data_IF_042724993226
#
_entry.id   IF_042724993226
#
_cell.length_a   1.000
_cell.length_b   1.000
_cell.length_c   1.000
_cell.angle_alpha   90.00
_cell.angle_beta   90.00
_cell.angle_gamma   90.00
#
_symmetry.space_group_name_H-M   'P 1'
#
loop_
_entity.id
_entity.type
_entity.pdbx_description
1 polymer ?
#
# COMPACT_ATOMS: atom_id res chain seq x y z
N UNK A 1 61.22 -10.07 20.08
CA UNK A 1 60.23 -10.15 19.06
C UNK A 1 58.56 -10.32 19.56
N UNK A 2 57.87 -9.86 19.49
CA UNK A 2 56.34 -9.97 20.21
C UNK A 2 55.35 -10.51 19.40
N UNK A 3 54.49 -11.25 20.31
CA UNK A 3 53.52 -11.66 19.23
C UNK A 3 52.29 -11.42 20.28
N UNK A 4 51.31 -10.20 19.87
CA UNK A 4 50.33 -9.63 20.75
C UNK A 4 48.95 -10.87 20.66
N UNK A 5 48.16 -10.74 21.78
CA UNK A 5 46.96 -11.28 21.60
C UNK A 5 46.10 -10.50 22.51
N UNK A 6 45.42 -9.64 21.97
CA UNK A 6 44.64 -8.06 22.43
C UNK A 6 43.04 -8.84 22.68
N UNK A 7 42.57 -8.11 23.87
CA UNK A 7 41.04 -8.22 24.53
C UNK A 7 40.38 -7.75 23.39
N UNK A 8 39.40 -8.33 22.87
CA UNK A 8 38.36 -8.15 22.53
C UNK A 8 37.32 -8.25 23.62
N UNK A 9 36.71 -6.79 23.55
CA UNK A 9 35.39 -6.77 24.28
C UNK A 9 34.60 -6.54 23.42
N UNK A 10 33.50 -6.44 23.79
CA UNK A 10 32.02 -5.87 23.86
C UNK A 10 31.22 -6.11 21.96
N UNK A 11 30.56 -6.63 21.69
CA UNK A 11 29.29 -5.47 21.71
C UNK A 11 27.86 -6.38 20.63
N UNK A 12 26.69 -6.15 21.44
CA UNK A 12 25.63 -6.09 20.61
C UNK A 12 25.38 -7.10 20.14
N UNK A 13 25.01 -8.63 20.55
CA UNK A 13 23.67 -9.36 20.09
C UNK A 13 22.49 -8.25 19.18
N UNK A 14 22.39 -8.88 18.08
CA UNK A 14 21.43 -7.36 17.25
C UNK A 14 20.27 -8.06 17.43
N UNK A 15 18.79 -7.52 17.14
CA UNK A 15 17.53 -7.90 16.92
C UNK A 15 16.84 -7.78 18.32
N UNK A 16 16.44 -6.14 18.64
CA UNK A 16 15.05 -6.18 17.58
C UNK A 16 14.66 -4.40 16.86
N UNK A 17 15.00 -4.56 16.17
CA UNK A 17 14.27 -2.87 15.80
C UNK A 17 12.36 -3.24 15.91
N UNK A 18 12.08 -3.02 17.13
CA UNK A 18 10.40 -3.30 17.23
C UNK A 18 10.77 -1.84 16.29
N UNK A 19 9.82 -1.83 15.05
CA UNK A 19 10.33 -0.71 14.13
C UNK A 19 8.45 0.44 15.42
N UNK A 20 9.06 1.24 15.86
CA UNK A 20 8.00 2.29 15.91
C UNK A 20 7.66 2.62 14.91
N UNK A 21 6.10 2.35 14.94
CA UNK A 21 5.53 2.96 14.09
C UNK A 21 5.02 3.96 14.83
N UNK A 22 5.83 5.37 14.30
CA UNK A 22 4.75 6.47 14.74
C UNK A 22 3.83 6.39 14.98
N UNK A 23 2.46 6.40 15.59
CA UNK A 23 1.46 6.31 15.66
C UNK A 23 1.25 7.89 14.48
N UNK A 24 1.19 7.62 13.73
CA UNK A 24 0.82 8.56 12.33
C UNK A 24 -0.75 8.85 12.54
N UNK A 25 -1.20 9.64 13.27
CA UNK A 25 -2.49 10.11 13.53
C UNK A 25 -3.22 10.90 11.80
N UNK A 26 -2.20 9.87 10.89
CA UNK A 26 -2.34 10.85 9.57
C UNK A 26 -3.90 10.02 8.86
N UNK A 27 -4.95 10.24 8.78
CA UNK A 27 -5.64 9.72 8.31
C UNK A 27 -5.18 8.80 7.35
N UNK A 28 -5.27 7.18 6.81
CA UNK A 28 -4.85 6.73 6.07
C UNK A 28 -5.83 6.52 4.99
N UNK A 29 -5.56 7.07 3.67
CA UNK A 29 -6.78 7.22 2.94
C UNK A 29 -6.70 6.12 1.84
N UNK A 30 -7.52 5.33 0.89
CA UNK A 30 -7.65 3.89 0.67
C UNK A 30 -7.94 4.37 -1.33
N UNK A 31 -7.34 4.22 -2.39
CA UNK A 31 -7.72 3.82 -3.46
C UNK A 31 -8.11 2.59 -3.80
N UNK A 32 -9.23 2.45 -3.64
CA UNK A 32 -10.35 0.93 -4.55
C UNK A 32 -10.43 1.21 -5.89
N UNK A 33 -10.33 0.35 -7.00
CA UNK A 33 -9.79 -0.04 -7.90
C UNK A 33 -11.15 -1.31 -8.27
N UNK A 34 -11.91 -0.37 -9.12
CA UNK A 34 -13.29 -1.55 -9.39
C UNK A 34 -13.56 -2.11 -10.56
N UNK A 35 -14.00 -3.15 -11.15
CA UNK A 35 -14.68 -2.81 -12.39
C UNK A 35 -15.86 -3.90 -12.19
N UNK A 36 -16.79 -3.22 -13.22
CA UNK A 36 -18.00 -4.05 -13.18
C UNK A 36 -18.01 -4.95 -13.89
N UNK A 37 -18.71 -5.51 -13.64
CA UNK A 37 -19.08 -7.07 -14.26
C UNK A 37 -20.75 -7.43 -14.40
N UNK A 38 -21.33 -8.09 -15.51
CA UNK A 38 -22.87 -8.23 -15.33
C UNK A 38 -22.87 -9.94 -14.85
N UNK A 39 -23.85 -9.87 -13.66
CA UNK A 39 -24.21 -11.09 -13.15
C UNK A 39 -24.98 -11.94 -14.44
N UNK A 40 -25.38 -13.34 -13.73
CA UNK A 40 -25.92 -14.25 -14.35
C UNK A 40 -27.47 -13.40 -15.64
N UNK A 41 -28.10 -12.42 -14.18
CA UNK A 41 -29.63 -11.99 -14.16
C UNK A 41 -29.15 -10.65 -15.27
N UNK A 42 -28.07 -10.02 -15.47
CA UNK A 42 -27.59 -8.93 -16.32
C UNK A 42 -28.04 -7.47 -15.07
N UNK A 43 -27.06 -7.97 -14.07
CA UNK A 43 -27.12 -7.23 -13.11
C UNK A 43 -25.65 -6.64 -13.22
N UNK A 44 -25.30 -5.01 -12.45
CA UNK A 44 -23.66 -4.54 -12.80
C UNK A 44 -23.49 -5.15 -11.11
N UNK A 45 -22.39 -6.22 -10.79
CA UNK A 45 -21.94 -5.82 -10.24
C UNK A 45 -20.50 -4.84 -10.03
N UNK A 46 -20.09 -4.77 -9.05
CA UNK A 46 -18.62 -4.00 -8.21
C UNK A 46 -17.66 -5.16 -7.83
N UNK A 47 -17.02 -5.41 -8.45
CA UNK A 47 -15.62 -6.50 -7.98
C UNK A 47 -14.38 -5.40 -7.72
N UNK A 48 -13.80 -5.20 -6.71
CA UNK A 48 -12.57 -4.32 -6.02
C UNK A 48 -11.61 -5.50 -6.48
N UNK A 49 -10.52 -4.75 -7.78
CA UNK A 49 -9.49 -5.19 -7.93
C UNK A 49 -8.35 -5.11 -7.38
N UNK A 50 -8.52 -3.70 -6.67
CA UNK A 50 -7.13 -3.23 -5.79
C UNK A 50 -7.39 -2.82 -5.15
N UNK A 51 -6.52 -2.54 -3.79
CA UNK A 51 -6.58 -1.37 -2.86
C UNK A 51 -5.67 -1.06 -2.35
N UNK A 52 -5.10 0.43 -2.57
CA UNK A 52 -3.60 0.83 -2.37
C UNK A 52 -3.48 2.37 -0.87
N UNK A 53 -3.38 1.63 -0.18
CA UNK A 53 -3.35 2.69 0.98
C UNK A 53 -2.50 3.80 0.69
N UNK A 54 -2.81 5.15 0.78
CA UNK A 54 -1.98 6.51 0.16
C UNK A 54 -2.22 7.60 2.00
N UNK A 55 -1.23 8.37 1.92
CA UNK A 55 -1.20 9.62 2.89
C UNK A 55 -2.19 10.39 2.81
N UNK A 56 -3.11 11.05 3.83
CA UNK A 56 -4.49 11.70 3.39
C UNK A 56 -3.91 13.23 3.34
N UNK A 57 -2.41 13.59 2.81
CA UNK A 57 -1.92 14.58 2.41
C UNK A 57 -1.65 14.60 1.14
N UNK A 58 -2.08 15.47 0.33
CA UNK A 58 -1.77 15.63 -1.39
C UNK A 58 -2.27 14.49 -2.16
N UNK A 59 -3.92 14.05 -2.12
CA UNK A 59 -4.44 13.14 -2.75
C UNK A 59 -4.18 13.11 -4.24
N UNK A 60 -3.77 14.16 -4.80
CA UNK A 60 -3.80 13.74 -6.50
C UNK A 60 -2.16 13.61 -6.81
N UNK A 61 -1.54 13.73 -6.00
CA UNK A 61 -0.21 12.66 -6.36
C UNK A 61 -0.17 11.71 -6.08
N UNK A 62 -0.71 11.07 -4.92
CA UNK A 62 -1.17 10.05 -4.75
C UNK A 62 -1.80 8.98 -5.06
N UNK A 63 -3.18 9.34 -5.76
CA UNK A 63 -3.76 9.03 -6.22
C UNK A 63 -3.11 8.43 -7.93
N UNK A 64 -1.92 9.54 -8.41
CA UNK A 64 -1.34 9.34 -9.72
C UNK A 64 -0.44 7.85 -9.50
N UNK A 65 -0.06 8.51 -7.91
CA UNK A 65 0.98 7.08 -7.88
C UNK A 65 0.24 5.30 -7.74
N UNK A 66 -1.21 5.74 -6.78
CA UNK A 66 -1.81 4.29 -6.52
C UNK A 66 -2.37 3.75 -8.04
N UNK A 67 -2.81 4.56 -9.25
CA UNK A 67 -2.73 4.19 -10.69
C UNK A 67 -1.76 3.81 -11.31
N UNK A 68 -0.67 4.24 -11.01
CA UNK A 68 0.61 3.85 -11.31
C UNK A 68 1.62 2.14 -10.85
N UNK A 69 0.98 1.98 -9.74
CA UNK A 69 0.89 0.98 -8.56
C UNK A 69 -0.10 -0.39 -9.37
N UNK A 70 -1.47 0.28 -9.67
CA UNK A 70 -2.26 -0.40 -10.36
C UNK A 70 -1.86 -1.34 -12.09
N UNK A 71 -1.20 0.25 -12.20
CA UNK A 71 -0.78 -0.13 -13.89
C UNK A 71 0.45 -1.63 -13.87
N UNK A 72 1.21 -1.23 -13.30
CA UNK A 72 2.51 -2.51 -13.10
C UNK A 72 2.30 -3.17 -12.49
N UNK A 73 0.96 -3.27 -11.55
CA UNK A 73 0.65 -4.77 -10.77
C UNK A 73 -0.04 -5.83 -11.71
N UNK A 74 -1.46 -5.13 -12.39
CA UNK A 74 -1.62 -5.41 -13.68
C UNK A 74 -1.32 -5.69 -15.11
N UNK A 75 -0.30 -5.21 -15.16
CA UNK A 75 0.49 -5.49 -16.46
C UNK A 75 0.15 -4.90 -17.27
N UNK A 76 -0.66 -3.81 -17.27
CA UNK A 76 -1.75 -2.96 -18.25
C UNK A 76 -0.45 -1.50 -18.79
N UNK A 77 -1.11 -0.78 -19.56
CA UNK A 77 -0.02 0.18 -19.76
C UNK A 77 -1.52 1.40 -19.14
N UNK A 78 -2.42 1.20 -19.28
CA UNK A 78 -3.40 2.38 -18.49
C UNK A 78 -4.58 1.73 -17.83
N UNK A 79 -4.50 2.02 -16.48
CA UNK A 79 -6.00 1.41 -15.47
C UNK A 79 -6.91 1.26 -15.85
N UNK A 80 -7.79 2.17 -16.92
CA UNK A 80 -8.75 2.31 -17.61
C UNK A 80 -8.78 0.59 -18.49
N UNK A 81 -7.75 0.57 -18.78
CA UNK A 81 -8.19 -1.38 -19.20
C UNK A 81 -8.68 -2.36 -18.40
N UNK A 82 -7.82 -2.41 -17.32
CA UNK A 82 -8.64 -3.29 -16.23
C UNK A 82 -9.84 -2.71 -15.46
N UNK A 83 -9.50 -1.33 -15.08
CA UNK A 83 -10.55 -0.93 -14.13
C UNK A 83 -11.85 -0.09 -14.60
N UNK A 84 -13.12 0.13 -14.33
CA UNK A 84 -14.06 0.90 -14.83
C UNK A 84 -13.84 2.29 -14.03
N UNK A 85 -13.83 2.14 -12.86
CA UNK A 85 -13.54 2.94 -12.16
C UNK A 85 -12.64 3.12 -10.41
N UNK A 86 -12.25 3.92 -9.79
CA UNK A 86 -11.84 3.96 -8.97
C UNK A 86 -12.86 5.04 -7.56
N UNK A 87 -12.58 4.00 -6.29
CA UNK A 87 -12.88 5.32 -5.57
C UNK A 87 -11.86 5.94 -4.22
N UNK A 88 -11.74 6.84 -3.54
CA UNK A 88 -10.47 7.27 -2.51
C UNK A 88 -11.72 7.61 -1.30
N UNK A 89 -11.38 6.18 -0.16
CA UNK A 89 -12.15 6.18 0.96
C UNK A 89 -11.08 6.30 2.15
N UNK A 90 -11.96 6.79 2.97
CA UNK A 90 -11.09 7.03 4.37
C UNK A 90 -10.87 5.76 5.17
N UNK A 91 -9.86 4.86 5.17
CA UNK A 91 -9.07 4.07 5.73
C UNK A 91 -9.86 3.82 7.46
N UNK A 92 -10.39 5.09 7.79
CA UNK A 92 -10.88 5.01 8.91
C UNK A 92 -12.27 4.48 9.16
N UNK A 93 -13.23 4.81 8.55
CA UNK A 93 -14.40 4.42 7.78
C UNK A 93 -14.96 2.95 7.48
N UNK A 94 -13.85 2.13 7.69
CA UNK A 94 -14.23 0.26 7.44
C UNK A 94 -14.06 -0.45 8.69
N UNK A 95 -14.04 0.47 9.62
CA UNK A 95 -14.77 -0.50 11.10
C UNK A 95 -15.53 -0.45 10.92
N UNK A 96 -16.47 -1.38 10.86
CA UNK A 96 -17.72 -2.12 11.15
C UNK A 96 -18.45 -3.50 11.10
#
# INVERSE_FOLDING_TARGET
>A
MPASSMKHTSAAGALRRCGQVPDTLYCAMEVVFYKEILDHFGFPHQCELMRVSIPSTKQDAEIREAIRLFEQAKRVSNWKIAADRYEVVDASRLQR
#
